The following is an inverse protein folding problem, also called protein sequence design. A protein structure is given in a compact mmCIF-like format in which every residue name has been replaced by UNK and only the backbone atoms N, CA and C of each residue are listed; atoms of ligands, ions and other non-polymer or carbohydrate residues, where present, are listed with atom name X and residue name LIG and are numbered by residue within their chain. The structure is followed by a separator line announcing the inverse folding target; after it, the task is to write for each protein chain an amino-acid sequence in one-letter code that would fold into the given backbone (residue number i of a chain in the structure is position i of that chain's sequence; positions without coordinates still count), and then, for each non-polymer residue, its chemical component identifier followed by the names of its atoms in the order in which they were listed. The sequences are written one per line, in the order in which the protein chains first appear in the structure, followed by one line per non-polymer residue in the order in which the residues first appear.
data_IF_953555641745
#
_entry.id   IF_953555641745
#
_cell.length_a   1.000
_cell.length_b   1.000
_cell.length_c   1.000
_cell.angle_alpha   90.00
_cell.angle_beta   90.00
_cell.angle_gamma   90.00
#
_symmetry.space_group_name_H-M   'P 1'
#
loop_
_entity.id
_entity.type
_entity.pdbx_description
1 polymer ?
#
# COMPACT_ATOMS: atom_id res chain seq x y z
N UNK A 1 11.43 -4.48 -12.39
CA UNK A 1 10.92 -4.11 -10.48
C UNK A 1 10.88 -4.69 -10.06
N UNK A 2 9.42 -5.47 -10.10
CA UNK A 2 8.61 -6.30 -9.56
C UNK A 2 7.70 -7.70 -10.30
N UNK A 3 8.03 -8.76 -9.80
CA UNK A 3 7.74 -10.18 -10.49
C UNK A 3 6.88 -10.60 -10.03
N UNK A 4 5.57 -11.12 -9.88
CA UNK A 4 4.30 -12.55 -9.03
C UNK A 4 4.57 -13.33 -10.05
N UNK A 5 5.02 -14.49 -9.90
CA UNK A 5 4.39 -15.80 -10.71
C UNK A 5 3.76 -16.68 -9.84
N UNK A 6 2.63 -17.43 -9.99
CA UNK A 6 1.75 -18.12 -9.40
C UNK A 6 1.78 -18.34 -8.20
N UNK A 7 1.63 -16.81 -7.49
CA UNK A 7 2.14 -16.94 -5.98
C UNK A 7 0.75 -17.29 -5.44
N UNK A 8 0.76 -18.41 -4.79
CA UNK A 8 -0.09 -18.65 -3.79
C UNK A 8 0.09 -18.47 -2.17
N UNK A 9 -1.04 -17.91 -1.42
CA UNK A 9 -0.62 -17.93 0.10
C UNK A 9 -2.00 -18.64 0.95
N UNK A 10 -1.89 -19.73 1.83
CA UNK A 10 -2.75 -20.46 2.35
C UNK A 10 -2.44 -20.71 3.64
N UNK A 11 -3.21 -20.66 4.07
CA UNK A 11 -3.37 -20.35 5.98
C UNK A 11 -4.17 -21.92 6.58
N UNK A 12 -3.86 -22.35 7.11
CA UNK A 12 -4.38 -24.06 6.87
C UNK A 12 -5.52 -23.72 8.86
N UNK A 13 -6.27 -24.35 8.13
CA UNK A 13 -7.75 -24.08 9.36
C UNK A 13 -7.26 -25.42 10.16
N UNK A 14 -6.86 -25.03 11.44
CA UNK A 14 -6.70 -26.31 12.61
C UNK A 14 -8.30 -26.15 13.28
N UNK A 15 -8.19 -27.87 13.86
CA UNK A 15 -9.29 -27.86 14.35
C UNK A 15 -8.95 -28.96 15.87
N UNK A 16 -9.20 -28.91 17.01
CA UNK A 16 -9.57 -29.42 18.21
C UNK A 16 -8.00 -29.20 18.78
N UNK A 17 -7.98 -30.22 20.02
CA UNK A 17 -6.58 -30.08 21.12
C UNK A 17 -5.27 -30.19 20.16
N UNK A 18 -5.16 -30.83 19.33
CA UNK A 18 -4.00 -31.70 18.60
C UNK A 18 -3.85 -30.77 17.36
N UNK A 19 -4.77 -29.18 17.22
CA UNK A 19 -4.31 -28.31 15.84
C UNK A 19 -4.17 -29.26 15.02
N UNK A 20 -5.25 -30.24 14.59
CA UNK A 20 -5.19 -30.66 13.29
C UNK A 20 -5.47 -30.27 12.06
N UNK A 21 -4.91 -30.11 10.85
CA UNK A 21 -5.17 -29.26 9.76
C UNK A 21 -6.34 -29.99 8.93
N UNK A 22 -7.78 -29.44 9.07
CA UNK A 22 -8.67 -29.86 8.17
C UNK A 22 -9.01 -28.88 7.05
N UNK A 23 -7.90 -28.40 6.31
CA UNK A 23 -8.52 -27.07 5.55
C UNK A 23 -7.81 -26.45 5.30
N UNK A 24 -7.88 -25.45 4.38
CA UNK A 24 -7.13 -24.39 4.04
C UNK A 24 -7.85 -23.12 3.67
N UNK A 25 -7.87 -21.90 3.92
CA UNK A 25 -8.17 -20.61 3.45
C UNK A 25 -7.04 -20.13 2.65
N UNK A 26 -7.69 -20.28 1.10
CA UNK A 26 -7.23 -19.82 0.11
C UNK A 26 -7.13 -18.39 0.07
N UNK A 27 -6.01 -17.37 0.97
CA UNK A 27 -6.06 -16.04 0.45
C UNK A 27 -5.56 -15.16 -0.31
N UNK A 28 -4.63 -16.12 -1.10
CA UNK A 28 -4.30 -15.81 -2.66
C UNK A 28 -4.18 -17.15 -2.80
N UNK A 29 -4.28 -17.24 -4.76
CA UNK A 29 -4.71 -18.33 -5.36
C UNK A 29 -4.48 -18.55 -6.45
N UNK A 30 -2.64 -18.50 -6.46
CA UNK A 30 -2.46 -18.15 -8.31
C UNK A 30 -2.46 -17.24 -9.02
N UNK A 31 -1.73 -16.10 -8.15
CA UNK A 31 -1.75 -14.76 -9.28
C UNK A 31 -0.35 -14.55 -9.91
N UNK A 32 -0.43 -13.99 -10.66
CA UNK A 32 0.48 -13.41 -11.43
C UNK A 32 0.46 -11.76 -12.25
N UNK A 33 1.05 -11.18 -11.95
CA UNK A 33 1.47 -9.47 -12.03
C UNK A 33 2.74 -8.84 -12.16
N UNK A 34 3.05 -7.94 -12.59
CA UNK A 34 4.65 -7.30 -12.84
C UNK A 34 4.38 -5.70 -12.07
N UNK A 35 5.41 -5.32 -11.62
CA UNK A 35 5.08 -4.00 -11.44
C UNK A 35 6.73 -3.09 -12.49
N UNK A 36 6.49 -2.28 -12.85
CA UNK A 36 7.58 -2.11 -13.46
C UNK A 36 8.26 -0.75 -13.16
N UNK A 37 9.28 -0.13 -13.11
CA UNK A 37 10.33 0.63 -12.64
C UNK A 37 9.49 2.37 -12.84
N UNK A 38 9.47 3.38 -11.82
CA UNK A 38 8.61 4.47 -12.11
C UNK A 38 7.19 4.20 -12.58
N UNK A 39 6.62 2.97 -12.16
CA UNK A 39 5.33 2.50 -12.24
C UNK A 39 4.62 2.67 -11.08
N UNK A 40 3.05 3.35 -11.05
CA UNK A 40 2.52 2.73 -9.39
C UNK A 40 1.36 1.77 -10.05
N UNK A 41 1.36 0.47 -10.41
CA UNK A 41 0.48 -0.15 -9.87
C UNK A 41 -0.68 -0.67 -8.54
N UNK A 42 -1.90 -0.42 -9.19
CA UNK A 42 -2.83 -0.33 -8.07
C UNK A 42 -3.76 -1.92 -7.82
N UNK A 43 -3.62 -2.11 -6.85
CA UNK A 43 -4.52 -3.71 -6.41
C UNK A 43 -5.83 -3.14 -5.82
N UNK A 44 -7.16 -2.94 -5.84
CA UNK A 44 -8.26 -3.32 -5.85
C UNK A 44 -9.43 -4.39 -5.70
N UNK A 45 -10.02 -4.55 -4.54
CA UNK A 45 -11.21 -5.52 -4.98
C UNK A 45 -11.46 -5.18 -3.08
N UNK A 46 -12.90 -5.73 -3.08
CA UNK A 46 -13.55 -5.98 -1.43
C UNK A 46 -12.23 -6.32 -0.52
N UNK A 47 -12.89 -6.09 0.92
CA UNK A 47 -12.26 -6.53 2.37
C UNK A 47 -12.14 -8.67 1.92
N UNK A 48 -11.34 -8.89 2.30
CA UNK A 48 -11.11 -10.43 2.43
C UNK A 48 -10.68 -11.13 0.82
N UNK A 49 -10.79 -9.75 0.18
CA UNK A 49 -10.49 -10.63 -1.69
C UNK A 49 -8.55 -11.23 -1.85
N UNK A 50 -7.84 -10.77 -0.59
CA UNK A 50 -6.54 -10.79 -1.01
C UNK A 50 -5.20 -10.43 -0.96
N UNK A 51 -5.93 -8.60 -1.26
CA UNK A 51 -5.10 -8.02 -1.17
C UNK A 51 -3.62 -7.67 -0.27
N UNK A 52 -4.26 -7.21 1.11
CA UNK A 52 -2.97 -7.21 2.18
C UNK A 52 -2.40 -8.41 2.25
N UNK A 53 -3.02 -9.68 1.95
CA UNK A 53 -1.83 -10.62 2.38
C UNK A 53 -1.09 -10.73 0.47
N UNK A 54 -1.33 -10.73 0.02
CA UNK A 54 -0.57 -10.37 -1.51
C UNK A 54 0.51 -9.31 -1.07
N UNK A 55 0.11 -7.96 -0.26
CA UNK A 55 0.99 -7.14 0.16
C UNK A 55 2.10 -7.66 0.60
N UNK A 56 1.62 -8.29 1.94
CA UNK A 56 2.26 -9.06 2.93
C UNK A 56 3.41 -10.14 2.86
N UNK A 57 3.08 -10.90 1.42
CA UNK A 57 3.99 -11.79 0.80
C UNK A 57 5.06 -11.08 0.21
N UNK A 58 4.50 -10.23 -0.62
CA UNK A 58 5.95 -9.23 -1.38
C UNK A 58 6.73 -8.77 -0.61
N UNK A 59 6.78 -8.00 0.78
CA UNK A 59 6.62 -7.69 1.83
C UNK A 59 7.74 -8.80 2.82
N UNK A 60 7.56 -9.95 2.57
CA UNK A 60 8.63 -10.84 3.28
C UNK A 60 7.94 -11.34 4.63
N UNK A 61 6.59 -10.63 4.99
CA UNK A 61 5.93 -10.62 6.26
C UNK A 61 4.67 -12.03 6.20
N UNK A 62 5.14 -12.02 5.32
CA UNK A 62 4.16 -13.78 4.93
C UNK A 62 4.61 -14.48 4.16
N UNK A 63 5.51 -15.96 4.67
CA UNK A 63 5.59 -16.95 3.61
C UNK A 63 4.64 -17.26 2.48
N UNK A 64 4.94 -17.40 1.26
CA UNK A 64 4.43 -18.15 0.18
C UNK A 64 4.02 -19.36 0.43
N UNK A 65 3.09 -19.50 -0.05
CA UNK A 65 2.70 -21.39 0.06
C UNK A 65 3.25 -22.32 -1.61
N UNK A 66 2.73 -21.60 -2.63
CA UNK A 66 4.27 -22.03 -3.75
C UNK A 66 3.61 -20.54 -4.45
N UNK A 67 4.67 -20.54 -5.78
CA UNK A 67 4.76 -19.03 -6.47
C UNK A 67 6.05 -18.36 -6.14
N UNK A 68 6.61 -17.72 -7.19
CA UNK A 68 7.89 -16.77 -6.43
C UNK A 68 7.45 -15.37 -6.58
N UNK A 69 8.87 -14.39 -5.97
CA UNK A 69 8.46 -13.21 -6.18
C UNK A 69 10.06 -12.90 -6.48
N UNK A 70 10.01 -12.07 -7.22
CA UNK A 70 11.19 -11.33 -7.26
C UNK A 70 11.01 -10.18 -7.65
N UNK A 71 12.01 -9.15 -6.77
CA UNK A 71 12.11 -7.91 -6.99
C UNK A 71 13.83 -7.55 -6.55
N UNK A 72 14.16 -6.31 -8.04
CA UNK A 72 14.80 -5.57 -7.99
C UNK A 72 14.94 -4.21 -7.22
N UNK A 73 15.84 -4.12 -5.85
CA UNK A 73 15.92 -2.99 -4.84
C UNK A 73 15.45 -3.39 -3.48
N UNK A 74 15.32 -2.36 -2.49
CA UNK A 74 15.00 -2.31 -1.38
C UNK A 74 13.64 -2.27 -1.15
N UNK A 75 12.23 -2.40 -0.84
CA UNK A 75 10.97 -1.89 -0.44
C UNK A 75 10.71 -1.67 0.95
N UNK A 76 9.59 -0.45 1.03
CA UNK A 76 9.33 -0.20 2.36
C UNK A 76 7.89 0.03 2.55
N UNK A 77 7.16 -0.75 2.77
CA UNK A 77 5.70 -0.63 3.29
C UNK A 77 4.80 0.34 4.30
N UNK A 78 4.10 1.27 4.12
CA UNK A 78 3.27 1.82 4.61
C UNK A 78 1.83 1.04 5.11
N UNK A 79 1.60 1.07 6.14
CA UNK A 79 0.44 0.17 6.66
C UNK A 79 -1.04 1.23 6.89
N UNK A 80 -1.93 0.54 6.98
CA UNK A 80 -3.17 1.19 7.00
C UNK A 80 -3.38 2.03 8.51
N UNK A 81 -2.88 1.53 9.55
CA UNK A 81 -3.17 2.10 10.57
C UNK A 81 -1.79 3.01 10.96
N UNK A 82 -1.78 4.00 11.08
CA UNK A 82 -0.71 5.61 10.81
C UNK A 82 -0.41 5.21 12.56
N UNK A 83 -1.43 4.88 13.54
CA UNK A 83 -1.44 4.83 14.79
C UNK A 83 -0.46 3.91 15.23
N UNK A 84 -1.11 2.82 15.11
CA UNK A 84 -0.12 1.00 15.52
C UNK A 84 1.22 0.54 15.00
N UNK A 85 1.13 2.07 13.83
CA UNK A 85 2.38 1.84 13.00
C UNK A 85 3.35 2.79 13.75
N UNK A 86 3.43 3.27 14.23
CA UNK A 86 4.62 4.60 15.47
C UNK A 86 4.44 4.41 16.78
N UNK A 87 5.47 4.16 17.54
CA UNK A 87 5.88 3.38 19.15
C UNK A 87 5.33 5.10 19.79
N UNK A 88 4.08 5.17 20.12
CA UNK A 88 3.54 6.31 20.94
C UNK A 88 4.30 7.02 21.79
N UNK A 89 5.52 6.30 21.87
CA UNK A 89 6.58 6.73 23.44
C UNK A 89 7.87 7.29 22.44
N UNK A 90 8.19 7.72 21.37
CA UNK A 90 8.95 8.05 20.69
C UNK A 90 8.88 9.55 20.05
N UNK A 91 9.53 10.45 20.30
CA UNK A 91 9.38 11.50 19.34
C UNK A 91 9.42 10.94 17.94
N UNK A 92 8.74 12.04 16.21
CA UNK A 92 9.22 12.13 15.83
C UNK A 92 10.65 11.67 15.33
N UNK A 93 11.62 13.01 15.86
CA UNK A 93 12.71 12.42 15.54
C UNK A 93 13.61 11.16 15.78
N UNK A 94 13.29 11.03 17.18
CA UNK A 94 13.49 9.34 17.36
C UNK A 94 12.92 8.20 16.43
N UNK A 95 11.74 7.95 15.82
CA UNK A 95 11.34 7.31 15.03
C UNK A 95 12.03 7.17 13.39
N UNK A 96 12.61 8.29 13.14
CA UNK A 96 13.22 8.95 12.09
C UNK A 96 14.24 8.58 12.29
N UNK A 97 15.22 8.57 13.32
CA UNK A 97 16.60 7.92 13.39
C UNK A 97 16.80 6.88 13.50
N UNK A 98 15.66 5.80 14.38
CA UNK A 98 15.86 4.50 14.16
C UNK A 98 15.41 4.10 12.46
N UNK A 99 15.09 4.60 11.99
CA UNK A 99 14.77 3.95 10.30
C UNK A 99 16.07 4.46 9.60
N UNK A 100 16.55 5.39 9.92
CA UNK A 100 18.13 5.55 9.27
C UNK A 100 19.01 5.04 9.97
N UNK A 101 19.05 4.10 10.91
CA UNK A 101 20.28 2.96 10.97
C UNK A 101 20.50 1.88 10.28
N UNK A 102 19.76 1.65 9.23
CA UNK A 102 19.31 0.90 8.20
C UNK A 102 20.02 1.49 6.99
N UNK A 103 20.37 3.06 7.14
CA UNK A 103 20.29 3.43 5.97
C UNK A 103 22.03 3.45 5.86
N UNK A 104 22.29 3.91 4.41
CA UNK A 104 23.76 3.93 3.71
C UNK A 104 24.06 5.32 4.29
N UNK A 105 25.68 5.51 4.65
CA UNK A 105 26.09 6.61 4.91
C UNK A 105 26.17 7.54 3.99
N UNK A 106 25.98 9.03 4.50
CA UNK A 106 25.03 10.17 3.57
C UNK A 106 23.65 9.78 2.99
N UNK A 107 22.77 9.13 3.99
CA UNK A 107 21.13 9.11 3.51
C UNK A 107 20.87 10.80 4.42
N UNK A 108 19.67 11.20 3.96
CA UNK A 108 18.59 12.05 4.40
C UNK A 108 18.83 12.65 6.24
N UNK A 109 19.47 13.46 6.74
CA UNK A 109 18.39 13.46 7.87
C UNK A 109 17.00 13.75 8.38
N UNK A 110 16.72 13.85 9.46
CA UNK A 110 15.39 13.42 9.61
C UNK A 110 14.27 14.76 9.19
N UNK A 111 15.14 15.78 9.58
CA UNK A 111 14.83 17.11 8.85
C UNK A 111 14.46 17.06 7.62
N UNK A 112 15.31 16.28 6.33
CA UNK A 112 15.02 16.61 5.04
C UNK A 112 14.00 15.43 5.00
N UNK A 113 13.88 14.43 5.90
CA UNK A 113 12.84 13.49 5.72
C UNK A 113 11.39 14.59 5.68
N UNK A 114 11.40 15.41 6.66
CA UNK A 114 10.28 16.26 7.17
C UNK A 114 9.53 16.89 6.05
N UNK A 115 10.76 17.56 5.54
CA UNK A 115 10.32 18.07 4.30
C UNK A 115 10.26 17.98 3.17
N UNK A 116 11.01 16.61 2.92
CA UNK A 116 9.73 16.13 1.78
C UNK A 116 8.27 15.44 1.52
N UNK A 117 8.25 15.02 2.84
CA UNK A 117 6.94 14.90 3.34
C UNK A 117 5.55 16.08 3.63
N UNK A 118 6.87 17.43 3.64
CA UNK A 118 5.95 18.91 3.61
C UNK A 118 5.34 19.33 5.25
N UNK A 119 5.79 18.67 5.97
CA UNK A 119 6.17 18.53 7.61
C UNK A 119 7.57 19.60 7.88
N UNK A 120 6.63 20.70 8.93
CA UNK A 120 7.71 21.52 9.49
C UNK A 120 8.51 21.09 10.76
N UNK A 121 9.96 21.20 10.46
CA UNK A 121 10.59 20.92 11.60
C UNK A 121 10.46 20.56 13.30
N UNK A 122 9.76 21.67 13.48
CA UNK A 122 8.78 21.60 15.00
C UNK A 122 8.01 20.27 15.46
N UNK A 123 8.01 19.16 14.04
CA UNK A 123 7.07 18.11 14.16
C UNK A 123 8.27 17.11 14.73
N UNK A 124 9.54 17.48 15.10
CA UNK A 124 10.58 16.29 15.31
C UNK A 124 10.55 16.33 16.58
N UNK A 125 10.22 16.84 17.49
CA UNK A 125 9.97 16.57 18.51
C UNK A 125 8.67 16.60 19.65
N UNK A 126 7.83 16.47 18.54
CA UNK A 126 6.56 16.02 19.08
C UNK A 126 6.11 13.99 18.75
N UNK A 127 5.36 13.93 19.85
CA UNK A 127 4.76 12.69 19.72
C UNK A 127 3.91 11.90 18.53
N UNK A 128 3.38 11.20 18.18
CA UNK A 128 2.85 10.82 17.65
C UNK A 128 0.94 10.94 17.63
N UNK A 129 0.59 10.98 18.78
CA UNK A 129 -0.68 11.75 19.29
C UNK A 129 -0.64 13.06 19.41
N UNK A 130 0.17 13.78 19.38
CA UNK A 130 -0.16 15.63 18.50
C UNK A 130 -0.50 15.68 17.86
N UNK A 131 -0.27 14.89 16.71
CA UNK A 131 -0.60 15.37 14.93
C UNK A 131 -2.16 14.56 14.91
N UNK A 132 -2.74 15.12 13.70
CA UNK A 132 -3.62 15.15 13.39
C UNK A 132 -3.69 13.48 12.09
N UNK A 133 -4.66 13.38 12.00
CA UNK A 133 -4.56 12.15 11.07
C UNK A 133 -3.42 12.00 9.60
N UNK A 134 -3.82 12.88 9.00
CA UNK A 134 -2.71 13.46 7.71
C UNK A 134 -1.84 13.29 7.94
N UNK A 135 -1.03 14.03 9.50
CA UNK A 135 0.38 14.34 9.67
C UNK A 135 0.45 13.12 9.99
N UNK A 136 0.21 11.97 10.83
CA UNK A 136 1.08 11.11 11.70
C UNK A 136 0.98 10.21 9.85
N UNK A 137 -0.07 10.64 9.05
CA UNK A 137 0.55 9.62 7.75
C UNK A 137 1.58 9.99 6.80
N UNK A 138 1.81 11.08 6.88
CA UNK A 138 3.23 11.98 6.35
C UNK A 138 4.41 11.39 7.38
N UNK A 139 4.06 11.21 8.39
CA UNK A 139 5.66 10.71 9.32
C UNK A 139 5.62 9.17 8.77
N UNK A 140 4.67 8.05 8.88
CA UNK A 140 5.04 7.42 8.52
C UNK A 140 5.27 7.19 7.20
N UNK A 141 5.00 7.82 6.13
CA UNK A 141 5.57 7.97 4.69
C UNK A 141 6.98 8.49 5.01
N UNK A 142 7.81 9.24 5.86
CA UNK A 142 8.66 9.88 5.90
C UNK A 142 9.61 8.41 6.33
N UNK A 143 9.25 7.79 7.19
CA UNK A 143 9.93 6.78 8.23
C UNK A 143 10.29 5.62 7.10
N UNK A 144 8.86 5.63 6.52
CA UNK A 144 9.07 4.51 4.82
C UNK A 144 10.08 4.50 3.78
N UNK A 145 10.26 6.06 3.28
CA UNK A 145 11.49 6.77 2.60
C UNK A 145 12.44 6.64 3.26
N UNK A 146 12.59 6.60 4.40
CA UNK A 146 14.08 6.72 5.13
C UNK A 146 15.54 6.08 4.58
N UNK A 147 15.55 4.73 4.00
CA UNK A 147 15.96 3.80 3.20
C UNK A 147 16.10 3.85 1.98
N UNK A 148 15.51 4.82 1.28
CA UNK A 148 15.80 4.89 -0.23
C UNK A 148 14.68 3.56 -0.87
N UNK A 149 13.89 3.62 -0.71
CA UNK A 149 13.71 2.37 -1.39
C UNK A 149 13.39 2.35 -2.71
N UNK A 150 13.17 1.38 -3.26
CA UNK A 150 12.73 1.22 -4.94
C UNK A 150 11.16 0.92 -4.97
N UNK A 151 10.88 0.46 -4.08
CA UNK A 151 9.05 -0.02 -4.12
C UNK A 151 8.75 0.31 -2.49
N UNK A 152 7.67 1.25 -2.85
CA UNK A 152 6.59 1.40 -1.48
C UNK A 152 5.69 0.84 -1.79
N UNK A 153 4.98 0.02 -1.07
CA UNK A 153 3.60 -0.44 -0.69
C UNK A 153 2.80 0.22 0.06
N UNK A 154 1.82 0.84 -0.09
CA UNK A 154 0.75 1.39 0.31
C UNK A 154 -0.27 0.52 0.83
N UNK A 155 -0.39 -0.34 1.69
CA UNK A 155 -1.73 -0.89 2.16
C UNK A 155 -2.45 -0.35 2.79
N UNK A 156 -3.84 0.37 2.06
CA UNK A 156 -5.12 0.87 2.47
C UNK A 156 -4.20 2.40 3.22
N UNK A 157 -3.28 2.90 2.58
CA UNK A 157 -2.67 4.19 3.41
C UNK A 157 -3.35 5.19 3.66
N UNK A 158 -4.25 5.63 2.55
CA UNK A 158 -5.66 6.86 3.37
C UNK A 158 -6.60 6.38 2.96
N UNK A 159 -7.49 5.18 3.39
CA UNK A 159 -8.69 4.79 3.52
C UNK A 159 -9.31 5.22 5.26
N UNK A 160 -8.71 5.46 5.86
CA UNK A 160 -9.21 6.38 7.25
C UNK A 160 -9.01 7.67 7.40
N UNK A 161 -8.45 8.50 6.29
CA UNK A 161 -8.55 9.68 5.84
C UNK A 161 -9.93 10.63 5.57
N UNK A 162 -9.79 11.86 5.77
CA UNK A 162 -10.88 12.52 5.31
C UNK A 162 -10.74 13.04 4.05
N UNK A 163 -11.66 12.86 2.64
CA UNK A 163 -11.73 13.13 1.60
C UNK A 163 -10.44 14.38 1.10
N UNK A 164 -10.22 15.71 1.61
CA UNK A 164 -9.49 16.49 1.45
C UNK A 164 -7.82 16.33 1.96
N UNK A 165 -7.62 15.83 3.05
CA UNK A 165 -6.51 15.03 3.27
C UNK A 165 -6.25 14.18 3.05
N UNK A 166 -6.95 12.94 1.94
CA UNK A 166 -6.45 11.82 1.36
C UNK A 166 -6.00 12.56 0.32
N UNK A 167 -6.57 13.22 -0.48
CA UNK A 167 -6.17 13.87 -1.71
C UNK A 167 -4.50 14.96 -1.74
N UNK A 168 -4.72 15.37 -0.54
CA UNK A 168 -3.19 15.81 -0.10
C UNK A 168 -2.37 14.77 -0.37
N UNK A 169 -2.36 13.40 0.26
CA UNK A 169 -1.68 12.52 0.57
C UNK A 169 -1.12 11.73 -0.93
N UNK A 170 -2.55 11.80 -1.96
CA UNK A 170 -2.25 10.95 -3.16
C UNK A 170 -1.47 11.54 -3.48
N UNK A 171 -1.38 13.32 -3.83
CA UNK A 171 -0.05 14.49 -4.06
C UNK A 171 1.32 14.02 -3.39
N UNK A 172 1.17 13.60 -2.72
CA UNK A 172 2.14 14.01 -1.98
C UNK A 172 2.85 12.10 -2.62
N UNK A 173 2.27 11.59 -2.68
CA UNK A 173 2.99 10.05 -3.08
C UNK A 173 3.32 10.38 -4.48
N UNK A 174 2.50 10.86 -5.34
CA UNK A 174 2.82 11.16 -7.01
C UNK A 174 3.96 12.00 -7.05
N UNK A 175 4.05 13.10 -6.19
CA UNK A 175 5.72 14.04 -6.00
C UNK A 175 6.80 13.36 -5.80
N UNK A 176 6.54 12.22 -4.48
CA UNK A 176 7.62 11.46 -3.77
C UNK A 176 8.34 10.55 -4.84
N UNK A 177 7.23 10.05 -5.64
CA UNK A 177 7.30 8.85 -6.64
C UNK A 177 8.21 9.60 -7.99
N UNK A 178 8.23 11.30 -8.36
CA UNK A 178 8.66 11.31 -9.32
C UNK A 178 10.35 11.88 -8.71
N UNK A 179 10.37 12.14 -7.62
CA UNK A 179 11.76 13.30 -7.29
C UNK A 179 12.45 11.63 -6.65
N UNK A 180 12.20 10.83 -6.16
CA UNK A 180 12.72 9.89 -5.21
C UNK A 180 12.54 8.76 -5.99
N UNK A 181 12.53 8.72 -7.45
CA UNK A 181 12.59 7.33 -8.75
C UNK A 181 11.62 5.85 -7.98
N UNK A 182 10.56 6.54 -7.15
CA UNK A 182 9.91 5.34 -6.46
C UNK A 182 9.32 4.47 -7.66
N UNK A 183 9.09 3.03 -7.51
CA UNK A 183 7.89 2.57 -7.94
C UNK A 183 6.51 2.41 -6.56
N UNK A 184 5.44 2.17 -6.92
CA UNK A 184 4.55 2.08 -6.18
C UNK A 184 3.44 1.28 -6.18
N UNK A 185 3.15 0.14 -5.29
CA UNK A 185 2.15 -0.85 -5.38
C UNK A 185 0.88 -0.26 -4.20
N UNK A 186 0.01 0.59 -4.53
CA UNK A 186 -1.20 1.02 -4.06
C UNK A 186 -2.09 -0.12 -3.58
N UNK A 187 -2.79 -0.30 -2.69
CA UNK A 187 -3.75 -1.10 -2.33
C UNK A 187 -4.77 -0.59 -1.73
N UNK A 188 -6.32 -1.07 -2.67
CA UNK A 188 -7.54 -0.25 -1.52
C UNK A 188 -8.44 -0.86 -2.31
N UNK A 189 -9.74 -0.39 -0.96
CA UNK A 189 -11.04 -0.86 -1.89
C UNK A 189 -11.38 0.43 -2.48
N UNK A 190 -11.29 1.22 -2.88
CA UNK A 190 -12.08 2.20 -3.20
C UNK A 190 -11.58 2.99 -4.70
N UNK A 191 -11.76 2.12 -5.76
CA UNK A 191 -11.93 2.37 -7.20
C UNK A 191 -11.46 4.53 -7.15
N UNK A 192 -12.43 5.04 -6.84
CA UNK A 192 -11.99 6.51 -7.33
C UNK A 192 -10.67 7.03 -7.00
N UNK A 193 -9.94 6.36 -5.75
CA UNK A 193 -9.08 6.71 -5.79
C UNK A 193 -7.82 6.23 -6.82
N UNK A 194 -7.92 5.41 -7.42
CA UNK A 194 -7.23 4.53 -8.12
C UNK A 194 -6.87 5.37 -9.57
N UNK A 195 -8.00 6.49 -9.85
CA UNK A 195 -8.01 7.25 -10.80
C UNK A 195 -6.89 8.07 -10.75
N UNK A 196 -6.52 9.11 -9.97
CA UNK A 196 -5.54 9.73 -9.41
C UNK A 196 -4.18 9.27 -9.18
N UNK A 197 -3.77 8.26 -8.98
CA UNK A 197 -2.73 7.79 -8.88
C UNK A 197 -2.29 6.34 -9.41
N UNK A 198 -2.83 5.72 -10.08
CA UNK A 198 -2.46 4.22 -11.03
C UNK A 198 -2.38 4.58 -12.49
N UNK A 199 -1.30 4.15 -12.74
CA UNK A 199 -0.99 3.99 -14.02
C UNK A 199 -1.96 2.37 -14.64
N UNK A 200 -1.64 1.29 -14.06
CA UNK A 200 -2.31 -0.07 -14.30
C UNK A 200 -3.03 -0.19 -13.17
N UNK A 201 -3.87 -1.28 -12.79
CA UNK A 201 -4.66 -1.69 -12.13
C UNK A 201 -4.79 -3.53 -12.22
N UNK A 202 -4.90 -4.14 -11.22
CA UNK A 202 -5.17 -5.34 -10.80
C UNK A 202 -6.30 -5.32 -10.23
N UNK A 203 -7.75 -5.99 -10.59
CA UNK A 203 -8.62 -6.26 -9.67
C UNK A 203 -8.61 -7.48 -9.35
N UNK A 204 -8.59 -7.57 -7.91
CA UNK A 204 -9.08 -9.29 -7.54
C UNK A 204 -10.39 -9.83 -6.60
N UNK A 205 -10.47 -10.87 -6.80
CA UNK A 205 -11.82 -11.50 -5.85
C UNK A 205 -11.36 -12.59 -5.79
N UNK A 206 -11.74 -13.09 -4.02
CA UNK A 206 -11.69 -14.44 -3.98
C UNK A 206 -9.99 -15.47 -3.78
N UNK A 207 -9.13 -14.23 -3.66
CA UNK A 207 -7.96 -14.66 -3.73
C UNK A 207 -7.16 -14.70 -5.10
N UNK A 208 -8.24 -14.14 -6.67
CA UNK A 208 -7.62 -14.40 -7.60
C UNK A 208 -7.67 -13.20 -8.51
N UNK A 209 -7.03 -12.74 -8.99
CA UNK A 209 -6.98 -11.56 -10.36
C UNK A 209 -8.21 -12.39 -11.29
N UNK A 210 -9.02 -11.04 -11.23
CA UNK A 210 -10.28 -11.20 -12.21
C UNK A 210 -10.01 -10.34 -13.39
N UNK A 211 -8.97 -9.14 -13.07
CA UNK A 211 -8.69 -8.13 -14.72
C UNK A 211 -7.84 -7.87 -14.00
N UNK A 212 -6.81 -7.16 -15.27
CA UNK A 212 -5.57 -6.37 -15.22
C UNK A 212 -5.50 -5.82 -16.62
N UNK A 213 -5.27 -4.42 -16.48
CA UNK A 213 -4.73 -3.70 -17.22
C UNK A 213 -4.42 -2.39 -17.04
N UNK A 214 -4.46 -1.60 -18.08
CA UNK A 214 -4.66 0.13 -18.25
C UNK A 214 -5.18 0.79 -17.11
N UNK A 215 -5.21 1.46 -16.40
CA UNK A 215 -6.43 1.92 -15.14
C UNK A 215 -7.28 2.95 -15.81
N UNK A 216 -6.65 3.51 -17.01
CA UNK A 216 -8.29 4.36 -17.53
C UNK A 216 -9.21 3.01 -18.36
N UNK A 217 -8.46 2.02 -18.78
CA UNK A 217 -9.23 0.84 -19.31
C UNK A 217 -10.05 0.47 -18.98
N UNK A 218 -9.35 -0.38 -17.67
CA UNK A 218 -9.78 -0.89 -16.16
C UNK A 218 -11.47 -0.20 -16.22
N UNK A 219 -11.21 0.82 -15.77
CA UNK A 219 -12.02 1.34 -15.20
C UNK A 219 -13.36 2.25 -16.63
N UNK A 220 -12.80 2.74 -17.52
CA UNK A 220 -14.09 2.99 -18.14
C UNK A 220 -14.84 1.44 -19.60
N UNK A 221 -13.73 0.55 -19.44
CA UNK A 221 -14.72 -0.29 -20.17
C UNK A 221 -14.20 -1.93 -19.49
N UNK A 222 -14.56 -1.78 -18.10
CA UNK A 222 -14.83 -3.01 -17.50
C UNK A 222 -14.94 -4.26 -18.42
N UNK A 223 -13.99 -5.44 -18.49
CA UNK A 223 -14.54 -6.63 -18.79
C UNK A 223 -15.11 -7.46 -17.93
N UNK A 224 -14.41 -7.68 -16.95
CA UNK A 224 -14.98 -8.93 -16.20
C UNK A 224 -16.57 -8.27 -15.36
N UNK A 225 -17.75 -9.73 -14.99
CA UNK A 225 -18.51 -8.90 -14.07
C UNK A 225 -18.42 -8.26 -12.80
N UNK A 226 -17.66 -8.66 -12.26
CA UNK A 226 -17.24 -8.68 -10.71
C UNK A 226 -16.33 -7.15 -11.09
N UNK A 227 -15.64 -6.53 -11.71
CA UNK A 227 -15.38 -5.08 -12.04
C UNK A 227 -16.35 -4.15 -12.11
N UNK A 228 -17.30 -4.64 -13.22
CA UNK A 228 -18.57 -3.97 -13.35
C UNK A 228 -19.42 -3.84 -11.95
N UNK A 229 -19.25 -4.82 -11.07
CA UNK A 229 -19.93 -4.77 -10.12
C UNK A 229 -19.47 -3.44 -9.28
N UNK A 230 -18.17 -3.92 -8.87
CA UNK A 230 -17.61 -3.20 -8.03
C UNK A 230 -17.44 -1.25 -8.49
N UNK A 231 -17.65 -1.00 -9.87
CA UNK A 231 -17.64 0.22 -10.90
C UNK A 231 -18.84 0.76 -10.12
N UNK A 232 -20.21 -0.11 -10.07
CA UNK A 232 -21.46 0.31 -10.01
C UNK A 232 -21.98 0.73 -8.00
N UNK A 233 -20.79 0.02 -7.36
CA UNK A 233 -20.68 0.70 -6.33
C UNK A 233 -20.13 1.54 -5.57
N UNK A 234 -19.13 2.29 -6.91
CA UNK A 234 -19.02 3.81 -6.30
C UNK A 234 -19.35 4.54 -6.86
N UNK A 235 -19.59 5.82 -5.62
CA UNK A 235 -20.62 7.27 -5.92
C UNK A 235 -20.49 7.85 -7.23
N UNK A 236 -21.09 8.36 -7.82
CA UNK A 236 -20.75 9.00 -9.22
C UNK A 236 -20.85 10.45 -8.27
N UNK A 237 -19.72 10.92 -8.23
CA UNK A 237 -19.39 12.50 -8.40
C UNK A 237 -20.33 13.53 -9.13
N UNK A 238 -21.35 13.84 -8.87
CA UNK A 238 -22.26 14.63 -10.05
C UNK A 238 -23.37 14.26 -10.32
N UNK A 239 -24.42 13.93 -9.48
CA UNK A 239 -25.85 13.89 -9.22
C UNK A 239 -25.84 14.30 -8.19
N UNK A 240 -27.30 15.49 -8.50
CA UNK A 240 -27.70 15.73 -7.13
C UNK A 240 -28.70 14.51 -6.84
N UNK A 241 -28.66 14.88 -5.26
CA UNK A 241 -30.20 14.26 -5.04
C UNK A 241 -31.45 14.46 -5.08
N UNK A 242 -31.94 13.84 -5.90
CA UNK A 242 -33.33 14.76 -6.53
C UNK A 242 -34.43 14.52 -5.26
#
# INVERSE_FOLDING_TARGET
MLEVRGLKVWFPIKKGVLARTIGYVKAVDGIDFDLKRGETLGIVGESGSGKSTTARAIAGLVKPTAGSIELDGGLAMVFQDPLGSLNPRMTVRAVLEEALRGATAGSSSPRDLLSLVGLDDSALDKYPHEFSGGQRQRVCIARAIALSPKLLICDEAVSALDLSIRAQVLELLADLKRRLDLSILFITHDLGVMQHIADRIVVMHGGKIVEQGACEDVLKRPRAEYTRYLMSAVPKIGKPLA
#
